data_IF_483929358771
#
_entry.id   IF_483929358771
#
_cell.length_a   1.000
_cell.length_b   1.000
_cell.length_c   1.000
_cell.angle_alpha   90.00
_cell.angle_beta   90.00
_cell.angle_gamma   90.00
#
_symmetry.space_group_name_H-M   'P 1'
#
loop_
_entity.id
_entity.type
_entity.pdbx_description
1 polymer ?
#
# COMPACT_ATOMS: atom_id res chain seq x y z
N UNK A 1 -19.84 32.45 5.46
CA UNK A 1 -19.17 32.43 4.41
C UNK A 1 -17.31 32.55 5.22
N UNK A 2 -16.55 32.16 5.43
CA UNK A 2 -15.29 31.78 5.59
C UNK A 2 -14.49 33.54 5.45
N UNK A 3 -13.76 34.11 6.39
CA UNK A 3 -13.47 35.67 6.21
C UNK A 3 -11.90 35.00 5.61
N UNK A 4 -11.89 36.35 4.55
CA UNK A 4 -10.10 36.16 3.70
C UNK A 4 -9.24 35.56 4.74
N UNK A 5 -8.84 36.03 6.06
CA UNK A 5 -8.44 35.66 7.08
C UNK A 5 -8.31 34.41 7.49
N UNK A 6 -9.01 33.70 7.38
CA UNK A 6 -9.07 31.76 7.54
C UNK A 6 -8.46 31.36 6.50
N UNK A 7 -7.94 32.15 5.15
CA UNK A 7 -7.72 30.71 4.31
C UNK A 7 -6.31 31.35 4.25
N UNK A 8 -5.59 32.17 4.92
CA UNK A 8 -3.78 32.29 5.05
C UNK A 8 -3.71 32.19 6.11
N UNK A 9 -4.09 31.83 6.93
CA UNK A 9 -3.90 31.08 8.88
C UNK A 9 -2.75 29.99 8.77
N UNK A 10 -1.86 29.78 9.11
CA UNK A 10 -0.58 29.04 9.23
C UNK A 10 -0.88 28.04 10.31
N UNK A 11 -1.46 26.84 10.39
CA UNK A 11 -1.75 25.83 11.50
C UNK A 11 -1.02 24.71 11.60
N UNK A 12 -0.41 24.00 12.77
CA UNK A 12 0.88 22.93 12.49
C UNK A 12 -0.50 21.83 12.23
N UNK A 13 0.41 20.97 11.58
CA UNK A 13 -0.39 19.67 11.40
C UNK A 13 0.50 18.30 11.40
N UNK A 14 0.26 17.11 11.82
CA UNK A 14 0.65 16.03 12.58
C UNK A 14 1.66 15.76 11.46
N UNK A 15 2.89 15.31 11.68
CA UNK A 15 3.72 14.15 10.87
C UNK A 15 2.82 13.46 9.52
N UNK A 16 2.56 12.98 10.00
CA UNK A 16 1.76 12.03 9.42
C UNK A 16 0.92 12.31 8.59
N UNK A 17 0.35 13.62 8.27
CA UNK A 17 -0.50 14.88 7.72
C UNK A 17 0.42 15.35 6.57
N UNK A 18 1.61 15.63 6.83
CA UNK A 18 2.79 15.99 5.92
C UNK A 18 3.24 14.43 4.69
N UNK A 19 3.40 13.34 5.81
CA UNK A 19 4.07 12.53 4.79
C UNK A 19 3.29 12.00 3.94
N UNK A 20 1.60 11.78 3.86
CA UNK A 20 0.51 11.87 3.27
C UNK A 20 0.63 12.68 2.10
N UNK A 21 0.85 14.13 1.95
CA UNK A 21 1.18 14.97 0.90
C UNK A 21 2.32 14.90 0.19
N UNK A 22 3.76 14.53 0.95
CA UNK A 22 5.51 14.51 0.84
C UNK A 22 5.18 12.85 -0.38
N UNK A 23 4.43 11.62 -0.28
CA UNK A 23 3.74 10.99 -1.03
C UNK A 23 4.10 11.45 -2.63
N UNK A 24 3.78 12.50 -2.80
CA UNK A 24 3.73 13.58 -4.44
C UNK A 24 5.32 13.52 -4.43
N UNK A 25 6.29 13.73 -3.95
CA UNK A 25 7.76 13.85 -3.96
C UNK A 25 8.71 12.85 -4.60
N UNK A 26 9.35 13.10 -5.08
CA UNK A 26 10.28 11.83 -6.13
C UNK A 26 11.14 10.79 -4.81
N UNK A 27 11.06 10.98 -3.99
CA UNK A 27 11.48 9.61 -3.18
C UNK A 27 10.59 10.17 -1.82
N UNK A 28 9.28 10.57 -1.80
CA UNK A 28 7.97 10.28 -1.08
C UNK A 28 8.40 11.21 0.20
N UNK A 29 7.86 10.52 1.41
CA UNK A 29 8.27 11.18 2.51
C UNK A 29 9.37 10.03 3.32
N UNK A 30 10.09 9.49 2.54
CA UNK A 30 11.27 9.05 3.36
C UNK A 30 12.66 10.46 3.41
N UNK A 31 12.67 10.65 5.19
CA UNK A 31 13.81 11.95 5.02
C UNK A 31 15.02 11.50 5.71
N UNK A 32 15.36 10.26 6.10
CA UNK A 32 17.00 9.78 6.28
C UNK A 32 17.71 9.84 5.86
N UNK A 33 18.85 11.02 6.88
CA UNK A 33 19.03 10.49 8.12
C UNK A 33 18.34 11.70 9.02
N UNK A 34 17.57 12.43 8.24
CA UNK A 34 16.46 13.59 9.22
C UNK A 34 15.22 13.36 9.41
N UNK A 35 14.72 13.44 10.45
CA UNK A 35 13.59 13.66 10.96
C UNK A 35 12.17 14.60 10.66
N UNK A 36 11.01 14.47 10.73
CA UNK A 36 10.21 15.46 10.93
C UNK A 36 10.13 16.25 11.76
N UNK A 37 10.68 17.50 12.37
CA UNK A 37 10.17 18.23 13.77
C UNK A 37 8.99 18.98 14.07
N UNK A 38 8.92 19.32 12.83
CA UNK A 38 7.46 19.86 12.90
C UNK A 38 6.88 20.16 11.49
N UNK A 39 5.26 20.51 11.44
CA UNK A 39 4.85 20.86 10.16
C UNK A 39 3.92 21.64 9.95
N UNK A 40 3.37 22.74 8.75
CA UNK A 40 2.58 23.26 9.00
C UNK A 40 2.04 23.32 7.66
N UNK A 41 0.46 23.99 7.45
CA UNK A 41 -0.64 23.97 6.78
C UNK A 41 -1.16 25.25 6.37
N UNK A 42 -1.08 26.11 5.59
CA UNK A 42 -1.75 27.10 4.92
C UNK A 42 -3.40 26.78 4.77
N UNK A 43 -4.09 27.71 5.40
CA UNK A 43 -5.33 27.79 5.06
C UNK A 43 -6.01 26.07 5.39
N UNK A 44 -6.71 26.24 4.06
CA UNK A 44 -7.20 24.88 3.67
C UNK A 44 -6.65 23.68 2.75
N UNK A 45 -5.22 23.82 2.82
CA UNK A 45 -4.15 23.23 1.83
C UNK A 45 -3.96 23.57 0.63
N UNK A 46 -3.75 24.92 0.38
CA UNK A 46 -2.89 25.54 -0.75
C UNK A 46 -1.78 25.41 -0.93
N UNK A 47 -1.07 25.37 0.60
CA UNK A 47 0.58 24.92 0.91
C UNK A 47 0.69 24.20 2.16
N UNK A 48 1.70 23.73 1.97
CA UNK A 48 2.00 22.85 3.27
C UNK A 48 3.72 22.74 3.18
N UNK A 49 4.23 22.38 4.61
CA UNK A 49 5.60 22.34 4.76
C UNK A 49 6.17 21.82 6.13
N UNK A 50 7.12 21.28 6.03
CA UNK A 50 7.80 20.80 7.57
C UNK A 50 9.13 21.29 7.57
N UNK A 51 9.52 21.51 8.67
CA UNK A 51 10.85 21.18 9.20
C UNK A 51 11.44 20.06 9.35
N UNK A 52 12.28 20.07 8.79
CA UNK A 52 13.31 18.56 9.14
C UNK A 52 14.65 18.62 9.91
N UNK A 53 14.97 18.15 11.18
CA UNK A 53 16.52 17.86 11.85
C UNK A 53 17.25 16.72 11.57
N UNK A 54 18.33 17.09 10.70
CA UNK A 54 18.87 16.40 10.53
C UNK A 54 19.67 15.56 12.20
N UNK A 55 19.63 14.44 12.25
CA UNK A 55 20.16 13.50 13.84
C UNK A 55 21.25 13.69 13.84
N UNK A 56 22.70 14.12 12.80
CA UNK A 56 24.09 13.81 12.74
C UNK A 56 24.79 15.73 13.61
N UNK A 57 24.55 16.57 12.97
CA UNK A 57 24.19 17.82 12.85
C UNK A 57 23.39 18.74 14.36
N UNK A 58 22.08 18.31 14.13
CA UNK A 58 21.33 18.77 15.16
C UNK A 58 21.16 20.16 13.76
N UNK A 59 21.08 20.25 13.21
CA UNK A 59 20.96 21.13 11.69
C UNK A 59 19.34 20.87 11.50
N UNK A 60 18.72 22.51 11.27
CA UNK A 60 16.91 22.54 10.46
C UNK A 60 17.48 22.67 8.48
N UNK A 61 16.52 22.16 8.42
CA UNK A 61 15.86 22.70 6.88
C UNK A 61 14.98 22.12 6.85
N UNK A 62 14.30 22.89 5.83
CA UNK A 62 12.97 23.08 5.65
C UNK A 62 12.44 22.99 3.82
N UNK A 63 11.33 22.07 4.00
CA UNK A 63 10.40 21.57 2.99
C UNK A 63 9.07 22.30 2.20
N UNK A 64 9.15 22.81 1.48
CA UNK A 64 7.84 23.83 1.41
C UNK A 64 7.15 22.93 -0.08
N UNK A 65 5.44 22.68 0.25
CA UNK A 65 4.68 22.17 -0.97
C UNK A 65 3.66 22.99 -0.97
N UNK A 66 3.25 23.10 -2.57
CA UNK A 66 2.08 23.90 -2.85
C UNK A 66 1.34 22.82 -3.82
N UNK A 67 -0.16 23.37 -3.53
CA UNK A 67 -0.60 22.50 -4.53
C UNK A 67 -0.65 23.18 -5.68
N UNK A 68 -0.66 22.27 -6.88
CA UNK A 68 -0.62 23.36 -8.53
C UNK A 68 -2.14 23.15 -9.16
N UNK A 69 -2.73 23.62 -10.03
CA UNK A 69 -4.17 23.72 -10.31
C UNK A 69 -5.14 22.39 -11.00
N UNK A 70 -4.24 21.51 -10.97
CA UNK A 70 -4.90 19.90 -10.91
C UNK A 70 -4.62 19.66 -9.17
N UNK A 71 -4.59 19.90 -8.38
CA UNK A 71 -4.21 19.64 -7.32
C UNK A 71 -3.04 18.60 -7.05
N UNK A 72 -1.95 18.17 -7.78
CA UNK A 72 -1.22 17.36 -7.35
C UNK A 72 -0.20 18.67 -5.80
N UNK A 73 0.70 18.10 -5.26
CA UNK A 73 1.11 18.83 -4.50
C UNK A 73 2.63 18.68 -5.05
N UNK A 74 3.56 19.77 -5.07
CA UNK A 74 4.99 19.87 -5.66
C UNK A 74 5.69 20.68 -4.90
N UNK A 75 6.99 20.21 -5.07
CA UNK A 75 7.96 20.84 -4.15
C UNK A 75 8.19 22.31 -4.93
N UNK A 76 8.13 23.58 -3.44
CA UNK A 76 8.68 24.67 -4.64
C UNK A 76 10.01 25.24 -3.80
N UNK A 77 9.97 25.02 -2.80
CA UNK A 77 11.15 25.57 -1.82
C UNK A 77 11.67 24.40 -1.02
N UNK A 78 13.18 24.72 -0.84
CA UNK A 78 13.77 23.92 -0.07
C UNK A 78 15.13 24.96 -0.03
N UNK A 79 15.09 24.90 1.73
CA UNK A 79 15.97 25.85 2.44
C UNK A 79 17.36 25.05 3.57
N UNK A 80 17.89 25.63 3.66
CA UNK A 80 18.69 25.36 4.97
C UNK A 80 20.39 25.17 4.17
N UNK A 81 21.39 24.51 5.54
CA UNK A 81 20.76 24.48 7.06
C UNK A 81 20.75 25.72 7.64
N UNK A 82 19.66 25.57 9.00
CA UNK A 82 19.65 26.57 9.87
C UNK A 82 19.94 26.13 11.37
N UNK A 83 20.42 26.73 11.68
CA UNK A 83 20.97 26.79 13.46
C UNK A 83 19.82 26.67 14.08
N UNK A 84 18.83 27.14 14.34
CA UNK A 84 17.84 26.82 15.46
C UNK A 84 16.44 27.15 14.17
N UNK A 85 15.68 25.90 14.85
CA UNK A 85 13.99 25.83 14.26
C UNK A 85 12.97 27.35 14.09
N UNK A 86 13.59 28.10 15.00
CA UNK A 86 12.27 29.95 15.04
C UNK A 86 13.36 30.14 13.30
N UNK A 87 14.49 30.32 12.89
CA UNK A 87 14.99 30.84 11.77
C UNK A 87 14.64 29.86 10.44
N UNK A 88 14.38 28.28 10.79
CA UNK A 88 13.91 27.54 9.66
C UNK A 88 12.11 27.54 9.93
N UNK A 89 11.44 28.18 10.54
CA UNK A 89 9.85 28.83 10.53
C UNK A 89 9.86 29.85 10.18
N UNK A 90 10.74 30.63 10.24
CA UNK A 90 10.16 32.20 9.50
C UNK A 90 10.53 31.65 7.74
N UNK A 91 11.87 31.05 7.49
CA UNK A 91 12.15 30.71 6.18
C UNK A 91 10.76 29.88 5.68
N UNK A 92 10.41 28.92 6.23
CA UNK A 92 9.13 27.66 5.77
C UNK A 92 8.08 28.78 5.32
N UNK A 93 7.65 29.77 6.47
CA UNK A 93 6.44 31.10 6.41
C UNK A 93 6.64 31.54 5.30
N UNK A 94 7.57 31.96 4.60
CA UNK A 94 8.11 32.51 3.50
C UNK A 94 8.10 31.63 2.05
N UNK A 95 8.61 30.41 2.30
CA UNK A 95 8.55 29.76 1.18
C UNK A 95 7.42 29.06 0.45
N UNK A 96 6.64 28.83 1.75
CA UNK A 96 4.99 28.49 1.33
C UNK A 96 4.14 29.40 0.53
N UNK A 97 4.99 30.55 0.76
CA UNK A 97 4.04 31.68 -0.24
C UNK A 97 2.48 31.59 0.02
N UNK A 98 1.95 31.75 1.42
CA UNK A 98 0.45 31.66 1.19
C UNK A 98 -0.23 32.31 0.97
N UNK A 99 -1.48 32.44 0.21
CA UNK A 99 -1.97 33.39 -0.39
C UNK A 99 -1.98 33.20 -1.98
N UNK A 100 -0.93 33.24 -2.36
CA UNK A 100 -0.58 33.01 -4.21
C UNK A 100 -1.72 31.49 -4.84
N UNK A 101 -1.53 32.32 -6.05
CA UNK A 101 -2.12 31.04 -6.77
C UNK A 101 -1.62 29.72 -7.02
N UNK A 102 -2.54 28.84 -6.98
CA UNK A 102 -1.79 27.02 -7.39
C UNK A 102 -0.57 27.41 -8.93
N UNK A 103 -0.04 26.27 -8.44
CA UNK A 103 0.94 26.18 -9.01
C UNK A 103 0.78 25.55 -10.77
N UNK A 104 1.35 26.17 -11.93
CA UNK A 104 0.61 25.85 -12.96
C UNK A 104 1.07 24.48 -13.47
N UNK A 105 0.76 24.08 -14.41
CA UNK A 105 0.62 22.69 -15.13
C UNK A 105 1.89 23.27 -15.96
N UNK A 106 2.94 22.07 -15.99
CA UNK A 106 4.16 22.31 -16.97
C UNK A 106 3.71 21.81 -18.22
N UNK A 107 4.63 22.29 -19.37
CA UNK A 107 4.48 22.36 -20.63
C UNK A 107 4.05 20.68 -20.79
N UNK A 108 2.66 20.36 -21.58
CA UNK A 108 3.08 18.96 -22.04
C UNK A 108 2.34 17.69 -20.72
N UNK A 109 2.27 18.53 -19.90
CA UNK A 109 1.37 17.85 -18.69
C UNK A 109 0.25 17.56 -18.78
N UNK A 110 -0.67 16.15 -18.26
CA UNK A 110 -2.12 16.42 -18.22
C UNK A 110 -2.56 16.80 -16.80
N UNK A 111 -3.68 17.40 -17.24
CA UNK A 111 -4.25 17.73 -15.53
C UNK A 111 -5.07 16.21 -15.28
N UNK A 112 -5.21 16.30 -13.59
CA UNK A 112 -5.56 15.42 -13.28
C UNK A 112 -7.29 15.16 -13.61
N UNK A 113 -8.00 13.57 -13.71
CA UNK A 113 -9.34 13.98 -13.76
C UNK A 113 -9.33 14.08 -12.00
N UNK A 114 -10.79 14.75 -11.96
CA UNK A 114 -11.24 15.14 -10.68
C UNK A 114 -12.02 13.56 -9.82
N UNK A 115 -11.71 13.35 -8.93
CA UNK A 115 -12.14 11.84 -8.63
C UNK A 115 -12.96 12.11 -8.23
N UNK A 116 -14.33 13.01 -7.23
CA UNK A 116 -15.24 12.67 -7.57
C UNK A 116 -16.27 13.19 -8.59
N UNK A 117 -15.61 13.83 -9.34
CA UNK A 117 -16.47 13.88 -10.96
C UNK A 117 -16.80 12.59 -11.20
N UNK A 118 -18.21 12.09 -10.83
CA UNK A 118 -19.19 10.79 -11.75
C UNK A 118 -19.05 10.36 -12.92
N UNK A 119 -18.33 9.75 -13.96
CA UNK A 119 -18.59 9.48 -14.99
C UNK A 119 -19.58 9.08 -15.28
N UNK A 120 -19.75 9.25 -17.41
CA UNK A 120 -21.12 8.11 -17.52
C UNK A 120 -21.51 7.21 -17.44
N UNK A 121 -20.57 6.24 -17.18
CA UNK A 121 -20.55 4.68 -16.42
C UNK A 121 -21.17 4.72 -15.17
N UNK A 122 -21.47 5.85 -14.51
CA UNK A 122 -22.07 5.06 -12.74
C UNK A 122 -20.82 5.31 -12.29
N UNK A 123 -20.99 4.78 -10.88
CA UNK A 123 -20.56 4.56 -9.72
C UNK A 123 -20.34 2.78 -9.73
N UNK A 124 -19.51 2.02 -8.79
CA UNK A 124 -19.53 0.72 -8.14
C UNK A 124 -20.62 0.84 -6.59
N UNK A 125 -20.43 -0.18 -6.19
CA UNK A 125 -20.83 -0.21 -4.97
C UNK A 125 -19.97 0.52 -3.91
N UNK A 126 -18.63 0.08 -3.97
CA UNK A 126 -17.37 0.44 -3.59
C UNK A 126 -16.90 1.97 -3.70
N UNK A 127 -17.05 2.40 -4.54
CA UNK A 127 -16.68 4.04 -5.22
C UNK A 127 -17.38 4.25 -3.94
N UNK A 128 -19.25 4.37 -4.18
CA UNK A 128 -20.24 4.74 -3.48
C UNK A 128 -19.80 4.66 -1.93
N UNK A 129 -19.79 3.68 -2.00
CA UNK A 129 -19.47 3.71 -0.12
C UNK A 129 -18.04 4.47 0.06
N UNK A 130 -16.94 4.39 -0.80
CA UNK A 130 -15.88 5.31 -0.38
C UNK A 130 -16.30 6.41 -0.38
N UNK A 131 -17.24 7.19 -1.51
CA UNK A 131 -17.07 8.83 -1.56
C UNK A 131 -18.53 9.25 -0.85
N UNK A 132 -19.75 8.13 -0.27
CA UNK A 132 -20.33 8.31 0.27
C UNK A 132 -20.65 8.60 1.57
N UNK A 133 -19.79 8.23 2.47
CA UNK A 133 -19.89 7.70 3.86
C UNK A 133 -18.91 8.61 4.74
N UNK A 134 -19.09 9.24 6.16
CA UNK A 134 -18.08 9.73 6.78
C UNK A 134 -17.36 9.24 7.28
N UNK A 135 -17.70 7.71 7.54
CA UNK A 135 -16.70 6.68 8.18
C UNK A 135 -15.66 6.13 6.57
N UNK A 136 -15.67 6.88 5.97
CA UNK A 136 -14.72 6.33 4.66
C UNK A 136 -14.15 7.70 4.16
N UNK A 137 -13.94 8.92 4.83
CA UNK A 137 -13.63 10.19 4.50
C UNK A 137 -11.95 9.62 5.05
N UNK A 138 -11.76 9.40 5.97
CA UNK A 138 -10.15 9.11 5.91
C UNK A 138 -9.60 8.13 4.92
N UNK A 139 -10.16 7.08 4.36
CA UNK A 139 -10.10 6.18 2.82
C UNK A 139 -10.10 7.32 1.72
N UNK A 140 -10.65 8.23 1.69
CA UNK A 140 -11.27 8.91 0.20
C UNK A 140 -10.38 9.88 -0.04
N UNK A 141 -9.61 10.70 1.14
CA UNK A 141 -8.37 11.21 1.01
C UNK A 141 -7.38 10.71 1.18
N UNK A 142 -6.50 9.73 1.70
CA UNK A 142 -5.69 8.92 1.06
C UNK A 142 -5.77 8.81 0.11
N UNK A 143 -6.83 7.78 -0.73
CA UNK A 143 -6.88 7.59 -2.04
C UNK A 143 -6.41 8.46 -2.97
N UNK A 144 -7.39 9.73 -2.74
CA UNK A 144 -6.81 10.88 -3.21
C UNK A 144 -5.54 11.32 -3.68
N UNK A 145 -5.04 11.96 -2.34
CA UNK A 145 -3.85 12.24 -2.11
C UNK A 145 -2.51 10.94 -3.06
N UNK A 146 -3.19 9.85 -2.97
CA UNK A 146 -2.26 8.78 -3.34
C UNK A 146 -2.28 8.80 -4.81
N UNK A 147 -3.50 8.82 -5.85
CA UNK A 147 -3.47 9.27 -6.81
C UNK A 147 -3.17 10.58 -7.44
N UNK A 148 -3.31 11.49 -6.37
CA UNK A 148 -2.65 12.77 -7.60
C UNK A 148 -1.15 13.08 -7.43
N UNK A 149 -0.73 11.72 -6.28
CA UNK A 149 0.44 11.92 -6.33
C UNK A 149 0.99 10.99 -7.24
N UNK A 150 0.65 9.95 -7.85
CA UNK A 150 0.91 8.94 -8.87
C UNK A 150 1.94 9.58 -10.11
N UNK A 151 2.82 9.13 -10.52
CA UNK A 151 3.88 9.73 -11.89
C UNK A 151 3.17 10.19 -12.76
N UNK A 152 2.39 8.60 -13.41
CA UNK A 152 1.71 9.06 -14.47
C UNK A 152 0.48 8.43 -14.57
N UNK A 153 -0.29 7.98 -13.78
CA UNK A 153 -1.71 7.51 -13.92
C UNK A 153 -2.50 7.43 -15.68
N UNK A 154 -2.93 6.45 -16.13
CA UNK A 154 -3.37 6.48 -17.33
C UNK A 154 -4.89 7.18 -17.73
N UNK A 155 -5.30 7.30 -18.46
CA UNK A 155 -6.71 8.20 -18.91
C UNK A 155 -7.81 7.74 -18.36
N UNK A 156 -7.37 6.25 -18.20
CA UNK A 156 -9.42 5.31 -17.38
C UNK A 156 -9.28 5.32 -16.11
N UNK A 157 -7.87 5.73 -15.98
CA UNK A 157 -7.83 5.44 -13.86
C UNK A 157 -8.69 5.95 -12.98
N UNK A 158 -9.34 7.57 -13.47
CA UNK A 158 -10.46 7.71 -12.57
C UNK A 158 -12.08 6.77 -12.96
N UNK A 159 -11.97 6.62 -14.03
CA UNK A 159 -13.15 5.84 -14.50
C UNK A 159 -13.12 4.60 -14.18
N UNK A 160 -12.02 3.58 -14.45
CA UNK A 160 -11.82 2.69 -14.18
C UNK A 160 -11.98 2.31 -12.14
N UNK A 161 -11.59 3.19 -11.37
CA UNK A 161 -11.66 3.24 -9.75
C UNK A 161 -13.13 3.39 -9.73
N UNK A 162 -13.47 4.02 -10.05
CA UNK A 162 -14.97 4.52 -10.29
C UNK A 162 -15.85 3.63 -10.77
N UNK A 163 -15.92 2.38 -11.37
CA UNK A 163 -16.17 1.15 -11.61
C UNK A 163 -15.70 0.09 -11.23
N UNK A 164 -16.06 -1.19 -12.42
CA UNK A 164 -15.74 -2.06 -12.11
C UNK A 164 -14.11 -2.73 -11.54
N UNK A 165 -13.10 -2.19 -11.66
CA UNK A 165 -11.42 -2.05 -11.99
C UNK A 165 -11.60 -1.25 -10.37
N UNK A 166 -12.09 -1.19 -9.36
CA UNK A 166 -12.34 -0.32 -8.02
C UNK A 166 -10.94 -1.02 -7.26
N UNK A 167 -10.93 -2.35 -6.95
CA UNK A 167 -9.91 -2.94 -6.56
C UNK A 167 -8.62 -3.49 -7.43
N UNK A 168 -8.55 -3.35 -8.71
CA UNK A 168 -6.95 -3.51 -9.00
C UNK A 168 -6.79 -1.87 -9.02
N UNK A 169 -7.65 -0.64 -9.20
CA UNK A 169 -6.64 0.37 -9.35
C UNK A 169 -6.53 0.72 -7.90
N UNK A 170 -7.36 0.39 -6.74
CA UNK A 170 -6.86 0.35 -5.53
C UNK A 170 -5.89 -0.43 -4.74
N UNK A 171 -5.28 -1.19 -5.53
CA UNK A 171 -3.70 -1.99 -5.58
C UNK A 171 -2.91 -1.12 -6.00
N UNK A 172 -2.94 -0.73 -6.65
CA UNK A 172 -1.84 -0.31 -7.38
C UNK A 172 -1.47 1.06 -6.80
N UNK A 173 -2.46 2.02 -6.02
CA UNK A 173 -2.06 3.23 -5.46
C UNK A 173 -1.29 2.49 -3.94
N UNK A 174 -2.15 1.70 -3.42
CA UNK A 174 -1.32 0.52 -2.52
C UNK A 174 0.63 0.31 -2.73
N UNK A 175 0.39 -0.26 -3.89
CA UNK A 175 1.66 -0.22 -4.38
C UNK A 175 2.66 0.70 -4.24
N UNK A 176 2.03 1.50 -4.66
CA UNK A 176 2.64 2.87 -5.12
C UNK A 176 3.14 3.70 -3.63
N UNK A 177 1.76 3.54 -2.79
CA UNK A 177 2.27 3.83 -1.76
C UNK A 177 3.59 3.28 -0.62
N UNK A 178 3.25 2.21 -0.96
CA UNK A 178 4.44 1.33 -0.04
C UNK A 178 5.83 1.73 -0.41
N UNK A 179 6.25 2.01 -1.51
CA UNK A 179 7.32 2.17 -2.26
C UNK A 179 7.68 3.48 -2.15
N UNK A 180 7.11 4.51 -2.26
CA UNK A 180 6.77 5.92 -2.06
C UNK A 180 7.56 6.61 -0.80
N UNK A 181 6.63 5.69 0.28
CA UNK A 181 6.75 5.92 2.11
C UNK A 181 8.51 5.10 2.37
N UNK A 182 8.96 4.56 1.44
CA UNK A 182 10.32 3.84 1.79
C UNK A 182 11.54 4.77 1.24
N UNK A 183 11.26 5.57 0.79
CA UNK A 183 12.29 6.68 -0.62
C UNK A 183 12.23 5.82 -1.65
N UNK A 184 11.58 4.53 -2.35
CA UNK A 184 12.01 4.81 -3.66
C UNK A 184 11.04 5.72 -4.50
N UNK A 185 12.25 5.64 -5.67
CA UNK A 185 11.48 5.98 -7.10
C UNK A 185 10.72 5.27 -7.53
N UNK A 186 9.40 5.76 -8.22
CA UNK A 186 8.48 4.80 -8.89
C UNK A 186 8.14 5.75 -10.22
N UNK A 187 8.40 4.56 -11.26
CA UNK A 187 8.20 5.32 -13.30
C UNK A 187 7.10 5.01 -13.74
N UNK A 188 6.35 5.67 -14.33
CA UNK A 188 5.18 4.72 -15.52
C UNK A 188 5.32 5.09 -16.24
N UNK A 189 6.46 5.23 -16.99
CA UNK A 189 7.08 5.76 -18.50
C UNK A 189 6.35 5.10 -19.62
N UNK A 190 6.06 3.86 -18.78
CA UNK A 190 5.58 2.70 -19.99
C UNK A 190 4.20 2.20 -19.71
N UNK A 191 3.71 1.77 -20.44
CA UNK A 191 2.20 0.92 -20.69
C UNK A 191 1.91 0.05 -19.76
N UNK A 192 3.61 -0.90 -19.37
CA UNK A 192 3.56 -2.17 -18.45
C UNK A 192 4.94 -2.44 -18.93
N UNK A 193 5.29 -3.02 -17.47
CA UNK A 193 4.90 -3.28 -16.91
C UNK A 193 4.39 -1.89 -15.92
N UNK A 194 3.51 -1.96 -14.82
CA UNK A 194 2.78 -0.66 -14.49
C UNK A 194 3.91 0.28 -13.41
N UNK A 195 4.75 -0.44 -13.04
CA UNK A 195 5.97 0.40 -12.23
C UNK A 195 7.03 -0.10 -12.35
N UNK A 196 8.27 0.55 -12.76
CA UNK A 196 9.47 0.50 -12.43
C UNK A 196 9.89 1.41 -11.20
N UNK A 197 10.57 0.40 -10.15
CA UNK A 197 10.76 0.89 -9.00
C UNK A 197 12.62 0.74 -8.77
N UNK A 198 12.87 1.93 -8.04
CA UNK A 198 14.42 2.06 -7.97
C UNK A 198 14.58 2.51 -6.31
N UNK A 199 15.74 1.94 -6.19
CA UNK A 199 16.63 3.21 -4.47
C UNK A 199 18.21 2.41 -5.15
N UNK A 200 19.10 3.81 -4.97
CA UNK A 200 20.54 3.54 -4.91
C UNK A 200 21.09 2.88 -5.73
N UNK A 201 20.01 3.05 -7.28
CA UNK A 201 20.65 1.91 -8.49
C UNK A 201 20.11 1.29 -8.43
N UNK A 202 19.48 0.14 -7.72
CA UNK A 202 19.12 -1.11 -7.75
C UNK A 202 17.68 -1.00 -8.70
N UNK A 203 17.18 -1.77 -9.42
CA UNK A 203 15.87 -1.52 -10.20
C UNK A 203 14.97 -2.79 -9.84
N UNK A 204 13.74 -2.33 -10.42
CA UNK A 204 12.85 -3.50 -10.58
C UNK A 204 11.38 -3.13 -11.21
N UNK A 205 11.22 -4.33 -12.04
CA UNK A 205 10.04 -3.69 -12.78
C UNK A 205 8.58 -4.53 -12.39
N UNK A 206 7.85 -4.25 -11.83
CA UNK A 206 6.51 -4.49 -11.01
C UNK A 206 5.46 -4.60 -11.99
N UNK A 207 4.55 -5.90 -12.36
CA UNK A 207 3.07 -5.50 -12.85
C UNK A 207 1.85 -5.95 -11.36
N UNK A 208 1.47 -5.43 -11.83
CA UNK A 208 0.04 -5.36 -10.70
C UNK A 208 -0.84 -5.96 -11.20
N UNK A 209 -1.43 -7.24 -10.66
CA UNK A 209 -2.60 -7.73 -10.86
C UNK A 209 -3.71 -8.31 -9.47
N UNK A 210 -4.86 -8.04 -9.40
CA UNK A 210 -5.74 -8.71 -8.88
C UNK A 210 -6.14 -10.21 -9.20
N UNK A 211 -5.74 -11.60 -8.09
CA UNK A 211 -6.79 -12.47 -8.27
C UNK A 211 -8.38 -12.40 -7.89
N UNK A 212 -9.34 -12.27 -8.82
CA UNK A 212 -11.05 -11.73 -9.55
C UNK A 212 -11.64 -12.94 -9.08
N UNK A 213 -12.72 -13.04 -8.91
CA UNK A 213 -13.51 -14.29 -9.17
C UNK A 213 -14.00 -14.20 -10.63
N UNK A 214 -14.38 -15.37 -10.98
CA UNK A 214 -14.33 -16.07 -12.17
C UNK A 214 -15.77 -15.48 -12.46
N UNK A 215 -16.96 -15.11 -11.81
CA UNK A 215 -18.19 -14.12 -11.66
C UNK A 215 -18.11 -13.17 -11.43
N UNK A 216 -18.18 -12.19 -12.70
CA UNK A 216 -18.62 -10.47 -12.63
C UNK A 216 -19.52 -10.51 -11.46
N UNK A 217 -18.78 -10.14 -10.14
CA UNK A 217 -19.92 -9.60 -9.09
C UNK A 217 -19.49 -8.19 -8.90
N UNK A 218 -20.34 -7.25 -8.67
CA UNK A 218 -20.86 -6.02 -8.66
C UNK A 218 -20.03 -5.51 -7.42
N UNK A 219 -19.14 -5.59 -7.08
CA UNK A 219 -18.38 -5.55 -5.81
C UNK A 219 -17.67 -6.40 -4.60
N UNK A 220 -17.27 -5.88 -4.12
CA UNK A 220 -16.47 -7.05 -2.91
C UNK A 220 -17.05 -6.52 -1.55
N UNK A 221 -18.51 -6.48 -1.65
CA UNK A 221 -19.52 -5.63 -0.73
C UNK A 221 -20.29 -7.20 -0.62
N UNK A 222 -19.87 -8.32 -0.53
CA UNK A 222 -20.86 -9.51 -0.29
C UNK A 222 -21.08 -10.24 1.06
N UNK A 223 -21.40 -10.62 1.15
CA UNK A 223 -21.60 -11.81 2.58
C UNK A 223 -19.93 -12.54 2.87
N UNK A 224 -19.87 -12.42 4.36
CA UNK A 224 -18.34 -12.60 4.40
C UNK A 224 -18.25 -13.96 3.80
N UNK A 225 -17.40 -14.51 3.79
CA UNK A 225 -16.82 -16.02 3.19
C UNK A 225 -15.87 -16.28 4.15
N UNK A 226 -15.94 -17.44 5.14
CA UNK A 226 -14.74 -17.59 5.66
C UNK A 226 -14.11 -18.90 4.97
N UNK A 227 -13.23 -18.94 5.67
CA UNK A 227 -12.10 -20.09 4.93
C UNK A 227 -12.23 -21.16 4.94
N UNK A 228 -11.95 -21.88 4.67
CA UNK A 228 -12.20 -23.71 4.16
C UNK A 228 -11.83 -24.38 5.58
N UNK A 229 -12.58 -24.78 6.30
CA UNK A 229 -12.36 -25.97 7.30
C UNK A 229 -11.29 -26.73 7.11
N UNK A 230 -11.35 -27.53 6.01
CA UNK A 230 -9.95 -28.46 5.19
C UNK A 230 -8.88 -27.55 5.25
N UNK A 231 -8.02 -28.07 5.99
CA UNK A 231 -6.49 -27.15 5.47
C UNK A 231 -5.85 -27.44 4.18
N UNK A 232 -6.58 -28.67 3.61
CA UNK A 232 -5.85 -28.62 2.61
C UNK A 232 -6.13 -28.39 1.11
N UNK A 233 -7.80 -28.06 1.35
CA UNK A 233 -8.74 -27.41 0.51
C UNK A 233 -7.81 -25.88 0.38
N UNK A 234 -7.75 -25.25 1.58
CA UNK A 234 -7.33 -23.87 2.07
C UNK A 234 -6.13 -24.06 1.16
N UNK A 235 -4.96 -24.74 1.45
CA UNK A 235 -3.44 -24.72 1.19
C UNK A 235 -3.59 -25.00 -0.36
N UNK A 236 -4.08 -26.27 -0.63
CA UNK A 236 -3.43 -26.79 -1.83
C UNK A 236 -4.80 -27.11 -3.03
N UNK A 237 -5.91 -26.42 -3.01
CA UNK A 237 -7.22 -26.02 -3.38
C UNK A 237 -7.47 -25.26 -4.34
N UNK A 238 -8.82 -24.73 -4.39
CA UNK A 238 -9.24 -23.56 -5.39
C UNK A 238 -8.65 -22.24 -5.00
N UNK A 239 -8.29 -21.98 -3.77
CA UNK A 239 -7.57 -20.53 -3.78
C UNK A 239 -5.90 -20.66 -4.10
N UNK A 240 -5.35 -21.42 -3.97
CA UNK A 240 -3.80 -22.08 -4.77
C UNK A 240 -4.20 -21.62 -6.30
N UNK A 241 -5.34 -22.51 -6.53
CA UNK A 241 -5.69 -22.57 -8.13
C UNK A 241 -5.66 -21.26 -8.73
N UNK A 242 -6.28 -20.62 -7.72
CA UNK A 242 -6.67 -18.79 -8.36
C UNK A 242 -5.55 -18.17 -8.37
N UNK A 243 -4.54 -18.06 -7.49
CA UNK A 243 -3.31 -17.93 -7.65
C UNK A 243 -2.48 -18.17 -8.94
N UNK A 244 -2.48 -19.57 -8.97
CA UNK A 244 -1.77 -19.90 -10.06
C UNK A 244 -2.44 -19.70 -11.03
N UNK A 245 -3.11 -19.72 -12.07
CA UNK A 245 -4.00 -19.35 -13.14
C UNK A 245 -3.74 -17.40 -13.20
N UNK A 246 -3.95 -17.00 -12.31
CA UNK A 246 -3.65 -15.19 -12.11
C UNK A 246 -2.10 -15.25 -12.80
N UNK A 247 -1.38 -16.11 -12.01
CA UNK A 247 0.41 -16.07 -12.09
C UNK A 247 0.56 -15.96 -13.51
N UNK A 248 0.08 -17.03 -13.98
CA UNK A 248 0.50 -18.03 -15.08
C UNK A 248 -0.10 -16.96 -16.39
N UNK A 249 -0.97 -16.40 -16.19
CA UNK A 249 -1.66 -15.56 -17.20
C UNK A 249 -1.02 -14.19 -17.37
N UNK A 250 -0.74 -13.76 -16.13
CA UNK A 250 0.50 -12.75 -16.39
C UNK A 250 1.75 -12.73 -17.38
N UNK A 251 2.30 -14.55 -16.53
CA UNK A 251 3.49 -15.03 -17.75
C UNK A 251 3.54 -14.69 -18.32
N UNK A 252 2.44 -15.43 -19.38
CA UNK A 252 2.47 -15.45 -21.09
C UNK A 252 2.26 -14.18 -21.47
N UNK A 253 2.04 -12.82 -20.94
CA UNK A 253 2.51 -11.83 -21.70
C UNK A 253 3.69 -11.39 -22.12
N UNK A 254 5.04 -12.33 -21.51
CA UNK A 254 6.71 -11.95 -22.10
C UNK A 254 7.41 -10.70 -21.35
N UNK A 255 6.34 -9.77 -20.60
CA UNK A 255 7.14 -8.29 -20.26
C UNK A 255 8.83 -8.65 -20.07
N UNK A 256 9.59 -9.80 -19.75
CA UNK A 256 10.79 -9.47 -19.48
C UNK A 256 11.67 -9.32 -20.97
N UNK A 257 10.77 -9.91 -22.07
CA UNK A 257 11.17 -9.45 -23.31
C UNK A 257 11.02 -8.17 -23.88
N UNK A 258 10.36 -7.35 -23.33
CA UNK A 258 10.35 -5.73 -23.76
C UNK A 258 11.91 -5.10 -24.05
N UNK A 259 12.07 -4.07 -24.54
CA UNK A 259 13.38 -3.73 -24.38
C UNK A 259 13.60 -3.06 -23.36
N UNK A 260 12.93 -2.38 -21.89
CA UNK A 260 12.85 -1.51 -20.88
C UNK A 260 13.19 -2.44 -19.76
N UNK A 261 12.58 -3.46 -19.98
CA UNK A 261 12.70 -4.74 -19.09
C UNK A 261 13.43 -5.74 -19.02
N UNK A 262 14.15 -5.87 -19.90
CA UNK A 262 15.33 -7.04 -20.70
C UNK A 262 16.47 -6.20 -19.83
N UNK A 263 17.22 -7.43 -19.11
CA UNK A 263 18.32 -7.54 -18.30
C UNK A 263 18.04 -6.97 -16.82
N UNK A 264 17.00 -6.80 -16.70
CA UNK A 264 16.37 -5.90 -15.02
C UNK A 264 15.49 -7.08 -14.34
N UNK A 265 15.32 -7.64 -13.08
CA UNK A 265 14.52 -7.86 -12.24
C UNK A 265 12.92 -7.33 -12.69
N UNK A 266 12.18 -8.72 -12.40
CA UNK A 266 10.55 -8.44 -12.83
C UNK A 266 10.09 -9.27 -11.76
N UNK A 267 9.01 -8.82 -11.39
CA UNK A 267 8.66 -8.89 -10.04
C UNK A 267 6.89 -8.82 -10.93
N UNK A 268 5.63 -9.88 -10.17
CA UNK A 268 4.28 -9.53 -10.15
C UNK A 268 3.78 -9.64 -9.01
N UNK A 269 3.54 -8.53 -8.72
CA UNK A 269 2.67 -7.83 -7.64
C UNK A 269 1.39 -8.32 -7.55
N UNK A 270 0.58 -9.14 -6.92
CA UNK A 270 -0.26 -9.51 -6.49
C UNK A 270 -1.52 -9.57 -5.66
N UNK A 271 -2.68 -9.22 -5.27
CA UNK A 271 -3.71 -8.93 -3.96
C UNK A 271 -4.74 -10.41 -4.30
N UNK A 272 -5.49 -10.71 -3.67
CA UNK A 272 -6.53 -11.37 -3.51
C UNK A 272 -8.06 -10.77 -3.25
N UNK A 273 -8.45 -10.89 -4.20
CA UNK A 273 -10.36 -10.09 -4.00
C UNK A 273 -11.04 -11.08 -4.88
N UNK A 274 -10.82 -12.25 -4.48
CA UNK A 274 -11.92 -12.99 -5.26
C UNK A 274 -13.35 -13.72 -4.67
N UNK A 275 -13.09 -13.44 -3.22
CA UNK A 275 -14.20 -13.95 -2.14
C UNK A 275 -13.92 -12.61 -1.24
N UNK A 276 -15.15 -12.56 -0.57
CA UNK A 276 -15.75 -11.12 0.53
C UNK A 276 -14.57 -12.09 1.75
N UNK A 277 -13.68 -11.26 2.06
CA UNK A 277 -12.93 -11.87 3.41
C UNK A 277 -12.12 -12.68 3.05
N UNK A 278 -11.29 -12.80 1.42
CA UNK A 278 -10.71 -14.05 1.21
C UNK A 278 -9.49 -13.13 1.51
N UNK A 279 -8.74 -12.06 1.63
CA UNK A 279 -7.55 -11.63 2.16
C UNK A 279 -7.17 -11.81 3.30
N UNK A 280 -8.38 -12.32 4.26
CA UNK A 280 -7.80 -12.90 5.64
C UNK A 280 -7.33 -14.23 6.14
N UNK A 281 -7.42 -15.03 4.88
CA UNK A 281 -7.18 -16.64 4.95
C UNK A 281 -6.06 -17.17 3.41
N UNK A 282 -6.42 -16.23 2.37
CA UNK A 282 -6.08 -17.13 1.44
C UNK A 282 -4.60 -16.71 0.77
N UNK A 283 -4.12 -15.88 1.95
CA UNK A 283 -2.70 -15.75 1.93
C UNK A 283 -1.25 -16.79 2.10
N UNK A 284 -2.00 -17.98 2.92
CA UNK A 284 -1.25 -19.21 3.10
C UNK A 284 -0.88 -20.43 1.52
N UNK A 285 -1.98 -20.10 0.82
CA UNK A 285 -1.70 -20.52 -0.22
C UNK A 285 -1.17 -20.84 -1.34
N UNK A 286 -1.42 -19.22 -1.20
CA UNK A 286 0.07 -18.82 -2.24
C UNK A 286 1.65 -19.20 -2.35
N UNK A 287 2.07 -18.91 -1.30
CA UNK A 287 3.74 -19.86 -0.88
C UNK A 287 3.66 -21.21 -1.06
N UNK A 288 2.63 -22.33 -0.79
CA UNK A 288 2.17 -23.47 -1.46
C UNK A 288 2.56 -23.92 -2.97
N UNK A 289 1.93 -22.99 -3.41
CA UNK A 289 2.17 -22.53 -4.69
C UNK A 289 2.80 -22.56 -5.36
N UNK A 290 3.78 -20.99 -4.73
CA UNK A 290 5.01 -20.47 -5.34
C UNK A 290 6.39 -22.08 -5.16
N UNK A 291 6.36 -22.25 -4.07
CA UNK A 291 7.50 -23.28 -3.51
C UNK A 291 7.71 -24.52 -3.76
N UNK A 292 5.93 -25.10 -4.23
CA UNK A 292 5.99 -26.29 -4.17
C UNK A 292 5.85 -27.04 -3.06
N UNK A 293 5.58 -26.97 -2.04
CA UNK A 293 5.58 -27.23 -0.45
C UNK A 293 4.46 -26.48 0.33
N UNK A 294 3.73 -27.78 0.44
CA UNK A 294 2.59 -27.70 1.45
C UNK A 294 3.02 -27.33 3.40
N UNK A 295 3.06 -26.31 4.16
CA UNK A 295 2.98 -26.70 5.41
C UNK A 295 2.21 -27.22 5.91
N UNK A 296 2.95 -28.30 6.70
CA UNK A 296 1.95 -29.50 7.62
C UNK A 296 2.75 -29.50 9.18
N UNK A 297 1.36 -30.20 9.95
CA UNK A 297 2.47 -30.15 11.42
C UNK A 297 2.40 -31.40 11.48
N UNK A 298 3.50 -32.00 12.25
CA UNK A 298 3.37 -33.44 12.77
C UNK A 298 3.56 -33.53 14.11
N UNK A 299 3.55 -34.69 14.74
CA UNK A 299 3.53 -34.85 16.35
C UNK A 299 2.32 -34.30 17.13
N UNK A 300 2.46 -34.26 18.24
CA UNK A 300 1.44 -34.02 19.37
C UNK A 300 1.78 -33.23 20.96
N UNK A 301 1.31 -32.91 21.33
CA UNK A 301 1.28 -31.79 22.49
C UNK A 301 2.59 -30.63 22.22
N UNK A 302 3.33 -30.75 23.49
CA UNK A 302 4.83 -30.37 23.23
C UNK A 302 5.80 -30.89 22.17
N UNK A 303 5.71 -31.87 21.16
CA UNK A 303 6.24 -32.77 20.16
C UNK A 303 6.05 -31.91 19.00
N UNK A 304 4.74 -30.74 18.77
CA UNK A 304 4.32 -30.61 17.25
C UNK A 304 5.37 -29.56 16.90
N UNK A 305 5.91 -29.71 15.59
CA UNK A 305 6.71 -29.23 14.72
C UNK A 305 6.29 -29.05 13.16
N UNK A 306 5.68 -28.04 12.48
CA UNK A 306 6.37 -27.57 11.52
C UNK A 306 7.19 -28.06 10.06
N UNK A 307 6.31 -28.89 8.90
CA UNK A 307 7.57 -29.35 8.28
C UNK A 307 7.04 -28.82 6.72
N UNK A 308 7.77 -29.07 5.74
CA UNK A 308 7.33 -28.89 3.94
C UNK A 308 7.18 -29.93 3.26
N UNK A 309 6.61 -30.45 2.92
CA UNK A 309 5.59 -31.21 2.54
C UNK A 309 5.82 -31.05 1.02
N UNK A 310 6.34 -31.54 0.03
CA UNK A 310 6.59 -31.43 -1.10
C UNK A 310 5.19 -31.71 -1.82
N UNK A 311 4.48 -31.06 -2.81
CA UNK A 311 3.84 -31.35 -3.45
C UNK A 311 4.02 -31.61 -5.20
N UNK A 312 3.03 -31.70 -6.12
CA UNK A 312 3.44 -31.61 -7.42
C UNK A 312 2.54 -31.06 -8.04
N UNK A 313 1.21 -31.29 -7.97
CA UNK A 313 0.15 -30.34 -8.24
C UNK A 313 -0.80 -30.24 -7.27
N UNK A 314 -1.72 -28.91 -7.47
CA UNK A 314 -2.51 -28.69 -6.58
C UNK A 314 -3.94 -29.24 -6.46
N UNK A 315 -4.46 -29.23 -5.69
CA UNK A 315 -5.61 -30.54 -5.61
C UNK A 315 -6.69 -30.05 -5.66
N UNK A 316 -7.03 -28.81 -6.44
CA UNK A 316 -7.94 -27.94 -7.03
C UNK A 316 -8.59 -29.05 -8.18
N UNK A 317 -9.68 -28.05 -8.96
CA UNK A 317 -10.33 -28.74 -9.85
C UNK A 317 -9.92 -29.29 -11.22
N UNK A 318 -8.01 -28.05 -11.14
CA UNK A 318 -7.87 -28.37 -12.39
C UNK A 318 -6.22 -29.39 -12.50
N UNK A 319 -6.07 -29.58 -10.86
CA UNK A 319 -5.04 -30.03 -11.03
C UNK A 319 -3.48 -29.23 -11.89
N UNK A 320 -3.36 -27.98 -11.12
CA UNK A 320 -2.66 -27.28 -11.45
C UNK A 320 -1.19 -27.53 -11.00
N UNK A 321 -0.09 -28.06 -12.23
CA UNK A 321 1.57 -28.33 -11.52
C UNK A 321 1.87 -27.27 -10.63
N UNK A 322 2.64 -27.59 -9.19
CA UNK A 322 2.76 -26.87 -8.17
C UNK A 322 4.36 -26.12 -8.33
N UNK A 323 4.69 -25.56 -7.56
CA UNK A 323 6.47 -24.88 -7.82
C UNK A 323 6.58 -23.91 -8.66
N UNK A 324 6.10 -22.77 -9.16
CA UNK A 324 6.26 -22.15 -10.04
C UNK A 324 7.35 -21.55 -10.26
N UNK A 325 8.49 -21.37 -9.08
CA UNK A 325 9.95 -21.08 -8.91
C UNK A 325 10.24 -22.58 -8.57
N UNK A 326 10.11 -23.66 -9.22
CA UNK A 326 11.12 -24.91 -9.42
C UNK A 326 11.39 -24.98 -10.62
N UNK A 327 10.23 -23.99 -11.48
CA UNK A 327 10.34 -24.75 -13.05
C UNK A 327 11.50 -23.30 -13.80
N UNK A 328 12.71 -24.13 -14.41
CA UNK A 328 13.94 -23.10 -15.38
C UNK A 328 12.53 -21.98 -16.04
N UNK A 329 12.25 -22.38 -16.67
CA UNK A 329 11.38 -21.70 -17.61
C UNK A 329 10.72 -20.41 -16.90
N UNK A 330 10.70 -20.26 -15.38
CA UNK A 330 10.27 -19.14 -15.21
C UNK A 330 11.23 -18.41 -14.51
N UNK A 331 12.21 -19.01 -14.82
CA UNK A 331 13.87 -17.98 -14.36
C UNK A 331 13.88 -16.63 -14.12
N UNK A 332 13.25 -15.90 -15.49
CA UNK A 332 12.90 -14.63 -15.99
C UNK A 332 12.30 -14.09 -14.55
N UNK A 333 11.13 -14.72 -13.90
CA UNK A 333 10.44 -13.96 -13.00
C UNK A 333 11.28 -14.14 -11.60
N UNK A 334 11.76 -12.66 -11.16
CA UNK A 334 12.55 -12.61 -10.32
C UNK A 334 11.85 -12.69 -8.78
N UNK A 335 10.57 -12.55 -8.59
CA UNK A 335 10.00 -12.34 -7.45
C UNK A 335 8.25 -12.37 -7.37
N UNK A 336 7.50 -13.16 -6.52
CA UNK A 336 6.30 -12.42 -6.68
C UNK A 336 5.76 -11.80 -5.33
N UNK A 337 5.27 -10.77 -5.68
CA UNK A 337 5.36 -9.29 -4.36
C UNK A 337 3.79 -9.73 -4.03
N UNK A 338 3.12 -9.90 -2.96
CA UNK A 338 1.86 -10.04 -2.18
C UNK A 338 1.49 -8.97 -0.99
N UNK A 339 0.33 -9.06 -1.00
CA UNK A 339 -0.47 -7.59 0.25
C UNK A 339 -1.84 -8.58 0.30
N UNK A 340 -2.34 -8.69 1.26
CA UNK A 340 -3.67 -8.53 1.71
C UNK A 340 -4.05 -7.58 2.44
N UNK A 341 -3.15 -6.61 2.42
CA UNK A 341 -3.49 -5.29 3.20
C UNK A 341 -4.14 -3.55 1.97
N UNK A 342 -4.19 -3.97 0.14
CA UNK A 342 -4.44 -3.44 -0.43
C UNK A 342 -5.85 -2.97 -0.53
N UNK A 343 -6.57 -2.88 0.72
CA UNK A 343 -7.90 -2.66 0.66
C UNK A 343 -8.39 -1.27 1.15
N UNK A 344 -9.66 -0.84 1.05
CA UNK A 344 -10.47 0.78 1.58
C UNK A 344 -9.80 0.42 3.06
N UNK A 345 -10.32 -0.47 3.90
CA UNK A 345 -9.92 -0.17 5.23
C UNK A 345 -8.37 0.01 5.54
N UNK A 346 -7.34 -0.41 4.98
CA UNK A 346 -6.10 0.08 4.79
C UNK A 346 -5.43 1.76 4.53
N UNK A 347 -6.52 2.43 3.68
CA UNK A 347 -6.77 3.73 3.11
C UNK A 347 -7.58 4.17 4.72
N UNK A 348 -8.24 4.08 4.82
CA UNK A 348 -9.26 4.54 5.92
C UNK A 348 -7.89 4.60 7.34
N UNK A 349 -7.15 3.94 8.02
CA UNK A 349 -6.61 4.05 8.71
C UNK A 349 -5.30 4.57 8.55
N UNK A 350 -5.22 4.60 7.59
CA UNK A 350 -3.76 5.57 6.95
C UNK A 350 -3.88 6.95 6.70
N UNK A 351 -5.28 7.21 6.45
CA UNK A 351 -5.77 8.69 6.26
C UNK A 351 -6.49 9.04 8.18
N UNK A 352 -6.90 7.89 8.64
CA UNK A 352 -6.93 8.57 10.10
C UNK A 352 -5.52 8.60 11.01
N UNK A 353 -4.83 8.23 10.51
CA UNK A 353 -3.46 8.22 10.76
C UNK A 353 -2.88 9.61 11.13
N UNK A 354 -3.47 9.91 9.74
CA UNK A 354 -3.10 11.58 8.88
C UNK A 354 -3.46 12.55 9.80
N UNK A 355 -4.85 12.18 10.45
CA UNK A 355 -5.54 13.22 11.28
C UNK A 355 -6.68 13.23 10.39
N UNK A 356 -7.24 12.65 9.24
CA UNK A 356 -8.63 12.93 9.15
C UNK A 356 -9.31 11.72 9.74
N UNK A 357 -10.00 12.62 10.96
CA UNK A 357 -10.49 11.87 11.89
C UNK A 357 -11.94 12.70 12.21
N UNK A 358 -12.63 11.85 11.66
CA UNK A 358 -14.30 12.35 11.67
C UNK A 358 -14.86 12.17 12.89
N UNK A 359 -15.80 13.45 13.52
CA UNK A 359 -16.00 12.83 14.64
C UNK A 359 -17.35 11.79 15.00
N UNK A 360 -16.44 11.54 16.48
CA UNK A 360 -17.03 10.15 16.42
C UNK A 360 -16.56 8.57 15.86
N UNK A 361 -16.32 9.09 14.57
CA UNK A 361 -15.11 7.84 14.24
C UNK A 361 -13.86 6.86 15.05
N UNK A 362 -14.17 5.54 15.48
CA UNK A 362 -13.36 4.68 16.03
C UNK A 362 -13.55 3.60 14.80
N UNK A 363 -12.10 2.95 14.68
CA UNK A 363 -11.38 2.15 14.31
C UNK A 363 -11.01 1.23 15.41
N UNK A 364 -11.21 -0.22 15.05
CA UNK A 364 -10.70 -1.22 15.67
C UNK A 364 -9.67 -2.30 14.90
N UNK A 365 -8.59 -2.46 14.91
CA UNK A 365 -8.13 -3.11 14.36
C UNK A 365 -8.20 -4.85 14.82
N UNK A 366 -8.45 -5.67 14.46
CA UNK A 366 -8.26 -7.35 14.75
C UNK A 366 -7.55 -8.64 13.56
N UNK A 367 -7.03 -9.02 14.54
CA UNK A 367 -6.38 -10.09 13.64
C UNK A 367 -5.22 -10.95 14.00
N UNK A 368 -3.98 -11.22 13.34
CA UNK A 368 -2.86 -12.26 13.94
C UNK A 368 -1.69 -11.52 13.23
N UNK A 369 -1.51 -11.65 14.48
CA UNK A 369 0.53 -11.61 14.25
C UNK A 369 1.61 -12.62 14.15
N UNK A 370 2.34 -12.16 13.14
CA UNK A 370 3.30 -13.51 13.07
C UNK A 370 4.21 -13.79 14.67
N UNK A 371 3.75 -15.00 14.99
CA UNK A 371 5.31 -15.54 15.82
C UNK A 371 6.37 -16.08 15.66
N UNK A 372 7.76 -14.67 15.57
CA UNK A 372 9.02 -15.33 15.42
C UNK A 372 9.37 -15.91 16.36
N UNK A 373 8.66 -16.87 17.64
CA UNK A 373 9.71 -17.31 18.84
C UNK A 373 10.09 -18.94 17.85
N UNK A 374 11.41 -19.19 17.76
CA UNK A 374 11.32 -20.28 17.38
C UNK A 374 10.76 -21.54 17.52
N UNK A 375 9.94 -22.33 16.70
CA UNK A 375 9.51 -23.69 16.60
C UNK A 375 7.92 -23.03 17.03
N UNK A 376 6.99 -21.81 16.96
CA UNK A 376 5.80 -21.31 17.12
C UNK A 376 5.18 -21.93 15.61
N UNK A 377 4.08 -22.53 15.88
CA UNK A 377 2.72 -22.97 14.90
C UNK A 377 1.73 -22.16 14.82
N UNK A 378 1.71 -21.50 15.84
CA UNK A 378 -0.08 -20.35 16.00
C UNK A 378 0.47 -18.99 15.98
N UNK A 379 0.17 -18.00 15.53
CA UNK A 379 -0.26 -16.46 15.60
C UNK A 379 -0.52 -15.86 16.91
N UNK A 380 0.09 -15.20 17.37
CA UNK A 380 -0.35 -14.21 18.26
C UNK A 380 -1.79 -13.49 17.99
N UNK A 381 -3.25 -13.20 18.23
CA UNK A 381 -4.14 -12.38 17.85
C UNK A 381 -4.15 -11.34 18.90
N UNK A 382 -4.57 -10.40 18.27
CA UNK A 382 -4.73 -8.81 18.26
C UNK A 382 -5.59 -8.06 18.32
N UNK A 383 -6.05 -7.27 18.85
CA UNK A 383 -7.52 -6.45 19.10
C UNK A 383 -7.38 -5.02 19.64
N UNK A 384 -6.88 -4.19 18.92
CA UNK A 384 -6.45 -2.65 19.36
C UNK A 384 -7.14 -1.26 18.71
N UNK A 385 -7.50 -0.32 19.34
CA UNK A 385 -8.23 0.87 19.00
C UNK A 385 -6.87 1.70 17.98
N UNK A 386 -6.99 1.42 16.35
CA UNK A 386 -6.26 2.75 15.91
C UNK A 386 -5.88 3.97 16.35
N UNK A 387 -5.05 4.25 16.34
CA UNK A 387 -4.22 5.46 16.99
C UNK A 387 -4.36 5.20 18.92
N UNK A 388 -4.13 4.53 19.06
CA UNK A 388 -4.18 4.16 20.82
C UNK A 388 -2.49 4.20 20.73
N UNK A 389 -1.78 4.46 22.24
CA UNK A 389 -0.72 3.95 22.26
C UNK A 389 -0.10 2.83 22.25
N UNK A 390 -0.95 1.83 22.29
CA UNK A 390 -0.66 0.26 22.42
C UNK A 390 -0.42 -0.17 20.73
N UNK A 391 -1.38 0.50 19.87
CA UNK A 391 -1.07 0.31 18.20
C UNK A 391 0.05 0.96 17.64
N UNK A 392 0.07 1.82 17.95
CA UNK A 392 1.41 2.74 17.82
C UNK A 392 3.15 1.94 18.51
N UNK A 393 2.77 1.65 19.55
CA UNK A 393 3.43 0.20 20.14
C UNK A 393 3.95 -0.51 19.63
N UNK A 394 3.20 -1.30 18.38
CA UNK A 394 3.55 -2.45 17.78
C UNK A 394 4.62 -2.16 16.36
N UNK A 395 4.64 -0.59 16.23
CA UNK A 395 5.68 -0.68 15.27
C UNK A 395 7.08 0.51 15.43
N UNK A 396 8.34 0.46 15.09
CA UNK A 396 9.16 1.51 16.06
C UNK A 396 8.29 3.29 15.33
N UNK A 397 7.68 3.45 14.18
CA UNK A 397 6.85 4.52 13.78
C UNK A 397 5.53 4.64 13.49
N UNK A 398 4.96 3.43 14.34
CA UNK A 398 3.51 3.10 13.83
C UNK A 398 3.31 2.63 12.74
N UNK A 399 1.67 1.99 12.54
CA UNK A 399 1.39 1.62 11.16
C UNK A 399 2.53 2.22 10.01
N UNK A 400 3.13 1.62 9.51
CA UNK A 400 3.29 1.49 7.76
C UNK A 400 2.47 1.28 6.44
N UNK A 401 2.69 2.05 4.96
CA UNK A 401 1.92 1.47 3.93
C UNK A 401 2.58 -0.08 3.79
N UNK A 402 3.37 -0.13 4.07
CA UNK A 402 4.91 -1.48 3.36
C UNK A 402 4.55 -2.61 4.50
N UNK A 403 3.44 -2.54 5.94
CA UNK A 403 3.60 -3.64 6.67
C UNK A 403 3.42 -4.74 6.56
N UNK A 404 2.35 -5.13 5.79
CA UNK A 404 1.82 -5.92 5.16
C UNK A 404 2.32 -6.60 3.77
N UNK A 405 3.43 -6.21 2.97
CA UNK A 405 4.23 -6.35 1.71
C UNK A 405 4.85 -7.60 2.09
N UNK A 406 4.66 -8.60 1.11
CA UNK A 406 5.39 -9.64 1.46
C UNK A 406 6.03 -10.07 -0.13
N UNK A 407 7.31 -10.03 0.01
CA UNK A 407 8.08 -10.94 -1.33
C UNK A 407 8.78 -12.16 -1.54
N UNK A 408 7.96 -13.01 -2.30
CA UNK A 408 8.62 -14.32 -2.76
C UNK A 408 9.51 -14.24 -3.15
N UNK A 409 10.49 -14.79 -2.87
CA UNK A 409 11.87 -14.96 -4.12
C UNK A 409 12.05 -15.93 -4.95
N UNK A 410 12.41 -15.80 -6.21
CA UNK A 410 12.34 -17.19 -7.10
C UNK A 410 13.77 -17.61 -6.83
N UNK A 411 14.46 -18.42 -6.32
CA UNK A 411 15.47 -19.29 -5.81
C UNK A 411 16.17 -19.66 -7.59
N UNK A 412 15.55 -19.39 -8.59
CA UNK A 412 16.03 -19.56 -9.93
C UNK A 412 16.27 -18.54 -10.75
N UNK A 413 15.63 -16.99 -9.81
CA UNK A 413 16.32 -16.02 -10.43
C UNK A 413 17.01 -15.72 -11.82
N UNK A 414 16.76 -15.24 -13.00
CA UNK A 414 17.95 -14.71 -13.41
C UNK A 414 18.51 -13.35 -13.12
N UNK A 415 17.83 -12.27 -12.37
CA UNK A 415 18.19 -11.23 -11.87
C UNK A 415 17.39 -11.03 -10.67
N UNK A 416 17.82 -11.64 -9.85
CA UNK A 416 17.15 -11.57 -8.20
C UNK A 416 17.31 -10.01 -7.72
N UNK A 417 15.63 -9.81 -6.88
CA UNK A 417 15.60 -8.81 -6.30
C UNK A 417 16.27 -8.40 -5.28
N UNK A 418 17.26 -7.42 -5.08
CA UNK A 418 18.08 -7.55 -3.50
C UNK A 418 16.76 -7.02 -2.62
N UNK A 419 17.35 -7.31 -1.43
CA UNK A 419 16.83 -7.20 0.12
C UNK A 419 16.56 -5.82 -0.05
N UNK A 420 17.34 -5.53 0.02
CA UNK A 420 17.81 -3.54 0.18
C UNK A 420 16.57 -2.73 -0.62
N UNK A 421 16.45 -2.93 -1.84
CA UNK A 421 15.32 -2.78 -2.44
C UNK A 421 13.47 -1.98 -2.05
N UNK A 422 13.67 -3.08 -1.16
CA UNK A 422 12.14 -2.55 -0.59
C UNK A 422 11.96 -3.36 0.49
N UNK A 423 12.78 -2.53 1.89
CA UNK A 423 13.61 -3.43 2.93
C UNK A 423 12.59 -3.06 4.10
N UNK A 424 11.41 -2.94 3.58
CA UNK A 424 9.70 -2.42 4.89
C UNK A 424 9.22 -3.69 3.94
N UNK A 425 9.37 -4.82 3.44
CA UNK A 425 8.78 -6.03 3.04
C UNK A 425 9.23 -7.13 3.74
N UNK A 426 8.03 -7.71 3.89
CA UNK A 426 8.63 -9.52 4.62
C UNK A 426 9.06 -10.12 3.44
N UNK A 427 10.29 -10.43 3.29
CA UNK A 427 11.01 -11.55 2.36
C UNK A 427 11.47 -12.81 2.57
N UNK A 428 10.66 -13.46 1.60
CA UNK A 428 10.79 -14.88 2.15
C UNK A 428 11.96 -15.57 0.84
N UNK A 429 12.69 -16.39 1.43
CA UNK A 429 13.76 -16.90 0.48
C UNK A 429 13.84 -18.44 0.57
N UNK A 430 13.77 -19.30 -0.38
CA UNK A 430 14.44 -20.47 0.14
C UNK A 430 16.02 -20.97 -0.04
N UNK A 431 16.16 -21.22 0.86
CA UNK A 431 17.62 -21.68 1.03
C UNK A 431 18.19 -23.05 1.90
N UNK A 432 19.13 -23.86 1.56
CA UNK A 432 19.23 -25.01 2.17
C UNK A 432 17.97 -26.03 2.11
N UNK A 433 17.07 -25.66 1.39
CA UNK A 433 15.89 -26.51 1.18
C UNK A 433 14.86 -25.95 2.77
N UNK A 434 15.35 -24.71 2.98
CA UNK A 434 14.57 -24.17 4.16
C UNK A 434 13.50 -22.72 3.26
N UNK A 435 12.84 -22.34 4.06
CA UNK A 435 12.30 -21.16 3.55
C UNK A 435 12.21 -20.49 4.98
N UNK A 436 13.32 -19.19 4.48
CA UNK A 436 13.83 -18.48 5.89
C UNK A 436 12.90 -16.81 5.60
N UNK A 437 12.41 -16.31 6.42
CA UNK A 437 11.94 -15.35 6.90
C UNK A 437 12.42 -14.03 7.12
N UNK A 438 12.77 -12.70 6.39
CA UNK A 438 13.85 -11.69 6.14
C UNK A 438 13.03 -10.29 6.81
N UNK A 439 13.14 -9.89 8.00
CA UNK A 439 11.94 -8.71 7.56
C UNK A 439 12.75 -7.43 8.95
N UNK A 440 12.89 -6.30 8.77
CA UNK A 440 12.77 -5.24 9.69
C UNK A 440 12.14 -5.21 10.66
N UNK A 441 10.69 -6.16 10.53
CA UNK A 441 9.37 -5.77 11.52
C UNK A 441 9.50 -6.38 12.63
N UNK A 442 9.48 -6.16 13.86
CA UNK A 442 9.43 -7.05 15.22
C UNK A 442 8.25 -7.95 15.18
N UNK A 443 7.23 -6.49 14.42
CA UNK A 443 5.72 -7.13 14.87
C UNK A 443 5.27 -6.99 12.85
N UNK A 444 5.06 -8.14 12.39
CA UNK A 444 3.60 -8.09 10.98
C UNK A 444 2.60 -8.79 10.92
N UNK A 445 2.05 -8.35 10.70
CA UNK A 445 0.13 -8.57 10.99
C UNK A 445 0.41 -9.77 9.06
N UNK A 446 -0.26 -11.05 9.81
CA UNK A 446 -0.53 -12.02 8.81
C UNK A 446 -1.72 -11.86 7.87
N UNK A 447 -2.81 -11.42 9.03
CA UNK A 447 -4.38 -10.76 8.54
C UNK A 447 -4.62 -9.97 9.18
N UNK A 448 -5.93 -9.23 9.05
CA UNK A 448 -6.77 -8.19 10.20
C UNK A 448 -8.24 -7.62 8.78
N UNK A 449 -9.24 -7.70 10.04
CA UNK A 449 -10.17 -6.64 9.55
C UNK A 449 -10.31 -5.56 10.27
N UNK A 450 -10.62 -4.71 9.66
CA UNK A 450 -10.77 -3.58 10.40
C UNK A 450 -12.54 -2.46 10.63
N UNK A 451 -12.71 -2.59 12.21
CA UNK A 451 -14.03 -2.78 12.46
C UNK A 451 -14.44 -1.11 12.35
N UNK A 452 -14.87 -0.27 11.31
CA UNK A 452 -15.47 1.11 11.54
C UNK A 452 -16.63 1.20 12.43
N UNK A 453 -16.55 2.48 13.43
CA UNK A 453 -17.52 2.06 14.48
C UNK A 453 -17.50 3.79 14.84
N UNK A 454 -19.26 4.18 14.31
CA UNK A 454 -19.44 5.21 14.48
C UNK A 454 -21.06 5.54 15.17
N UNK A 455 -21.43 6.79 15.69
CA UNK A 455 -22.62 6.72 16.12
C UNK A 455 -23.88 6.52 15.40
N UNK A 456 -24.76 5.84 15.51
CA UNK A 456 -26.25 5.93 14.69
C UNK A 456 -26.48 7.05 13.80
N UNK A 457 -26.79 7.04 12.91
CA UNK A 457 -27.20 8.24 12.16
C UNK A 457 -26.32 9.30 11.69
N UNK A 458 -24.98 8.95 12.19
CA UNK A 458 -23.80 9.78 11.90
C UNK A 458 -22.72 9.90 10.57
N UNK A 459 -23.44 8.73 9.90
CA UNK A 459 -22.29 7.89 9.47
C UNK A 459 -22.87 8.73 7.82
N UNK A 460 -24.10 9.53 7.05
CA UNK A 460 -24.70 10.21 6.05
C UNK A 460 -23.72 11.06 6.19
N UNK A 461 -23.59 11.82 5.24
CA UNK A 461 -23.50 13.16 4.76
C UNK A 461 -25.00 13.74 4.62
N UNK A 462 -25.24 14.27 6.05
CA UNK A 462 -26.75 15.28 6.34
C UNK A 462 -26.85 15.85 4.55
N UNK A 463 -28.13 15.67 5.15
CA UNK A 463 -28.84 16.61 3.30
C UNK A 463 -28.65 17.76 3.15
N UNK A 464 -27.33 17.82 2.56
CA UNK A 464 -26.98 19.28 2.24
C UNK A 464 -25.28 19.55 2.24
N UNK A 465 -24.70 18.61 2.77
CA UNK A 465 -23.13 18.84 2.52
C UNK A 465 -22.34 18.02 2.14
N UNK A 466 -21.82 18.05 0.23
CA UNK A 466 -21.13 17.21 -0.09
C UNK A 466 -19.64 17.34 0.55
N UNK A 467 -18.92 16.34 0.90
CA UNK A 467 -17.47 16.06 1.38
C UNK A 467 -16.74 17.50 0.53
N UNK A 468 -15.68 17.80 1.37
CA UNK A 468 -14.63 19.18 1.46
C UNK A 468 -13.97 18.73 0.38
#
# INVERSE_FOLDING_TARGET
MPTENDSLLIKPISPRQFELHALSLEQGPNFEPSTIFTAYQVGRGSACGCILLAQDSGAFSTLALRRRVDHRWVCVDQQGPFSTPDRAQDALRMGMRGGDAPEPLPPGARRRAPLMKVGPKGISREFELLAGTISHVPALVAVGECYLALPNPDANFVPDLQTSNFASRLFELYLFACFREQGLIVRQDYVSPDFEIEKDGAVCWIEAVTANSDIPHAGGIGDWVHAPEDRNERLTGAPAERFAKTLRGKLQRNYQASDHVRGHPFAIAIADFHESGSMVWSREALPTYLYGLRADVIGGGTSRRAIGTPITHLTGKHSIPAGLFRDPEFAHLSAVVFSNAGTMAKFNRMGFLAGYQPKGLKMIRSGSLFDRRPGALDAIPFELEVGSPEYAALWPWGEAWCQELEVYHNPLATHPIPFDLIPGATHWFKRNGEIECNTIWANSVLSSVTQLRMPKGMDDFGQGDPPA
#
